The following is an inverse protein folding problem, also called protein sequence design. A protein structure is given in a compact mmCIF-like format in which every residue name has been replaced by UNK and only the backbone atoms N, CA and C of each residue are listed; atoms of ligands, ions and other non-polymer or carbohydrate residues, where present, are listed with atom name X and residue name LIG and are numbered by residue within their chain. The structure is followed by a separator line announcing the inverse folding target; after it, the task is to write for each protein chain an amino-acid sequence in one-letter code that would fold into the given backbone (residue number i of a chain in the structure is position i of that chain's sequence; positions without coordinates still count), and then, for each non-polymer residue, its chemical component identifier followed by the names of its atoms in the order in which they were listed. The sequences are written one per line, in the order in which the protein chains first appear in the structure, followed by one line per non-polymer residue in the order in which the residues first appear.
data_IF_165802422704
#
_entry.id   IF_165802422704
#
_cell.length_a   1.000
_cell.length_b   1.000
_cell.length_c   1.000
_cell.angle_alpha   90.00
_cell.angle_beta   90.00
_cell.angle_gamma   90.00
#
_symmetry.space_group_name_H-M   'P 1'
#
loop_
_entity.id
_entity.type
_entity.pdbx_description
1 polymer ?
#
# COMPACT_ATOMS: atom_id res chain seq x y z
N UNK A 1 22.26 8.16 5.46
CA UNK A 1 22.46 6.94 6.12
C UNK A 1 23.74 6.41 5.92
N UNK A 2 24.90 5.91 4.75
CA UNK A 2 25.54 5.27 4.98
C UNK A 2 26.67 5.11 6.32
N UNK A 3 26.50 6.80 7.06
CA UNK A 3 27.51 6.53 7.99
C UNK A 3 26.98 5.42 9.63
N UNK A 4 25.22 6.01 9.45
CA UNK A 4 24.85 5.13 10.31
C UNK A 4 24.47 3.69 10.11
N UNK A 5 24.73 3.29 8.84
CA UNK A 5 24.12 1.87 8.70
C UNK A 5 25.85 1.20 9.19
N UNK A 6 26.63 2.14 8.78
CA UNK A 6 28.47 1.58 9.59
C UNK A 6 28.07 1.37 11.21
N UNK A 7 27.79 2.13 11.61
CA UNK A 7 27.52 1.67 13.19
C UNK A 7 26.63 0.41 13.38
N UNK A 8 26.28 -0.23 12.68
CA UNK A 8 25.65 -1.62 12.66
C UNK A 8 26.23 -2.88 11.53
N UNK A 9 26.88 -2.12 10.45
CA UNK A 9 27.58 -2.77 9.43
C UNK A 9 29.10 -2.16 9.58
N UNK A 10 29.77 -2.44 10.16
CA UNK A 10 31.29 -1.76 10.34
C UNK A 10 32.09 -1.64 9.16
N UNK A 11 32.15 -3.25 8.56
CA UNK A 11 32.81 -3.64 7.48
C UNK A 11 32.16 -3.04 5.63
N UNK A 12 30.65 -2.06 6.19
CA UNK A 12 30.78 -1.44 5.09
C UNK A 12 30.96 -0.46 4.67
N UNK A 13 31.87 -0.14 3.30
CA UNK A 13 32.63 1.09 2.89
C UNK A 13 31.30 1.63 2.15
N UNK A 14 31.68 3.09 1.81
CA UNK A 14 31.21 3.69 1.20
C UNK A 14 31.47 3.63 -0.51
N UNK A 15 32.40 2.77 -0.86
CA UNK A 15 32.73 2.33 -2.38
C UNK A 15 31.98 1.29 -2.61
N UNK A 16 31.44 0.61 -1.70
CA UNK A 16 30.43 -0.17 -1.88
C UNK A 16 29.25 0.16 -2.51
N UNK A 17 28.34 1.14 -2.51
CA UNK A 17 27.19 1.57 -2.39
C UNK A 17 27.54 2.37 -4.22
N UNK A 18 26.57 1.89 -5.42
CA UNK A 18 26.17 1.97 -6.57
C UNK A 18 26.35 3.30 -7.17
N UNK A 19 25.73 4.19 -6.17
CA UNK A 19 25.18 5.15 -6.87
C UNK A 19 24.53 6.21 -5.68
N UNK A 20 24.46 7.32 -5.15
CA UNK A 20 23.26 8.24 -4.73
C UNK A 20 21.88 7.64 -4.49
N UNK A 21 21.39 7.45 -3.82
CA UNK A 21 19.80 7.15 -3.41
C UNK A 21 19.02 8.56 -4.08
N UNK A 22 17.81 8.25 -4.49
CA UNK A 22 16.80 9.76 -4.59
C UNK A 22 15.75 9.64 -2.81
N UNK A 23 16.08 11.09 -3.11
CA UNK A 23 15.07 11.42 -1.93
C UNK A 23 13.24 11.19 -1.76
N UNK A 24 12.60 10.29 -1.62
CA UNK A 24 11.18 9.75 -1.15
C UNK A 24 10.39 10.69 -0.77
N UNK A 25 9.36 11.00 -0.75
CA UNK A 25 8.41 11.97 0.14
C UNK A 25 7.24 10.65 0.37
N UNK A 26 6.92 11.16 2.53
CA UNK A 26 6.46 10.08 2.95
C UNK A 26 4.81 11.06 3.15
N UNK A 27 3.88 10.48 2.43
CA UNK A 27 2.67 10.98 2.96
C UNK A 27 2.16 10.59 4.54
N UNK A 28 2.82 11.11 5.52
CA UNK A 28 2.25 10.57 7.17
C UNK A 28 1.06 11.86 7.27
N UNK A 29 0.16 11.06 7.86
CA UNK A 29 -0.72 11.97 8.04
C UNK A 29 -0.56 12.07 9.72
N UNK A 30 -0.84 13.19 10.53
CA UNK A 30 -0.11 13.27 11.91
C UNK A 30 -1.92 14.09 12.60
N UNK A 31 -1.93 13.61 13.33
CA UNK A 31 -3.66 14.37 13.93
C UNK A 31 -3.47 15.71 14.55
N UNK A 32 -4.63 16.34 15.01
CA UNK A 32 -4.36 17.67 15.97
C UNK A 32 -3.27 17.15 17.27
N UNK A 33 -3.08 16.20 18.21
CA UNK A 33 -2.47 15.66 18.77
C UNK A 33 -1.09 15.54 18.73
N UNK A 34 -0.43 15.28 17.14
CA UNK A 34 1.30 15.50 16.80
C UNK A 34 1.11 13.77 16.71
N UNK A 35 -0.18 13.04 17.00
CA UNK A 35 0.30 11.54 17.07
C UNK A 35 0.33 11.35 15.49
N UNK A 36 1.12 10.19 15.30
CA UNK A 36 1.06 9.54 13.64
C UNK A 36 0.08 8.83 13.73
N UNK A 37 -0.89 9.35 12.44
CA UNK A 37 -2.06 8.13 12.00
C UNK A 37 -1.44 7.03 11.13
N UNK A 38 -1.49 5.65 11.35
CA UNK A 38 -0.84 4.42 11.64
C UNK A 38 -1.26 3.61 10.28
N UNK A 39 -2.72 3.86 10.14
CA UNK A 39 -3.99 2.86 9.47
C UNK A 39 -4.20 3.74 8.22
N UNK A 40 -4.91 2.64 7.73
CA UNK A 40 -4.93 3.40 6.40
C UNK A 40 -6.27 4.53 6.16
N UNK A 41 -6.27 5.49 5.74
CA UNK A 41 -7.11 7.11 5.96
C UNK A 41 -7.59 6.89 4.49
N UNK A 42 -9.33 5.96 4.78
CA UNK A 42 -10.33 6.33 3.63
C UNK A 42 -11.29 7.22 3.85
N UNK A 43 -11.56 8.13 2.82
CA UNK A 43 -12.52 9.02 2.89
C UNK A 43 -13.96 9.04 1.50
N UNK A 44 -14.82 8.08 1.89
CA UNK A 44 -15.81 8.42 0.73
C UNK A 44 -16.63 9.61 0.60
N UNK A 45 -16.80 9.95 -0.78
CA UNK A 45 -17.41 11.25 -1.15
C UNK A 45 -18.59 10.58 -2.00
N UNK A 46 -19.64 11.71 -2.85
CA UNK A 46 -20.76 10.85 -3.40
C UNK A 46 -20.71 10.10 -4.89
N UNK A 47 -19.33 10.47 -4.82
CA UNK A 47 -19.35 10.19 -6.71
C UNK A 47 -17.32 9.55 -6.41
N UNK A 48 -16.69 9.55 -5.12
CA UNK A 48 -15.40 9.83 -5.25
C UNK A 48 -15.04 8.55 -4.04
N UNK A 49 -14.10 7.92 -4.05
CA UNK A 49 -13.49 7.28 -2.78
C UNK A 49 -11.35 7.40 -2.79
N UNK A 50 -11.63 7.98 -1.56
CA UNK A 50 -10.03 8.68 -1.37
C UNK A 50 -9.36 7.86 -0.46
N UNK A 51 -8.79 7.42 -0.94
CA UNK A 51 -7.04 7.11 0.45
C UNK A 51 -5.96 7.87 0.38
N UNK A 52 -6.31 8.57 1.82
CA UNK A 52 -5.48 9.77 1.97
C UNK A 52 -4.13 9.77 2.88
N UNK A 53 -4.21 8.14 3.47
CA UNK A 53 -3.28 7.68 3.80
C UNK A 53 -2.79 6.50 3.63
N UNK A 54 -1.52 6.06 3.36
CA UNK A 54 -1.65 4.38 3.67
C UNK A 54 0.30 3.99 3.56
N UNK A 55 0.26 4.57 4.83
CA UNK A 55 1.78 4.55 4.96
C UNK A 55 2.67 3.22 5.34
N UNK A 56 2.18 2.31 5.94
CA UNK A 56 3.12 1.15 6.38
C UNK A 56 2.02 -0.17 5.76
N UNK A 57 2.75 -1.24 5.25
CA UNK A 57 3.71 -1.20 4.49
C UNK A 57 3.30 -0.58 2.84
N UNK A 58 3.41 0.70 2.66
CA UNK A 58 2.66 1.49 1.48
C UNK A 58 3.10 0.54 0.45
N UNK A 59 4.15 0.44 -0.09
CA UNK A 59 4.79 -0.15 -1.24
C UNK A 59 4.70 -1.54 -1.58
N UNK A 60 5.13 -2.09 -0.62
CA UNK A 60 5.08 -3.89 -0.85
C UNK A 60 3.55 -4.51 0.10
N UNK A 61 2.76 -3.70 0.46
CA UNK A 61 1.21 -3.88 1.14
C UNK A 61 0.24 -3.51 -0.02
N UNK A 62 0.51 -2.51 -1.20
CA UNK A 62 -0.01 -2.14 -2.39
C UNK A 62 -1.26 -2.99 -2.57
N UNK A 63 -0.79 -3.85 -3.08
CA UNK A 63 -1.20 -4.94 -4.15
C UNK A 63 -2.05 -5.79 -3.23
N UNK A 64 -2.39 -6.40 -2.15
CA UNK A 64 -3.00 -6.58 -1.42
C UNK A 64 -4.09 -5.60 -0.48
N UNK A 65 -3.93 -4.38 -0.07
CA UNK A 65 -4.38 -3.82 0.11
C UNK A 65 -5.58 -3.18 -1.24
N UNK A 66 -4.81 -3.12 -2.50
CA UNK A 66 -5.83 -2.90 -3.45
C UNK A 66 -6.92 -4.12 -3.77
N UNK A 67 -6.33 -5.69 -3.66
CA UNK A 67 -7.12 -6.53 -3.93
C UNK A 67 -8.51 -6.50 -2.86
N UNK A 68 -8.36 -6.02 -2.00
CA UNK A 68 -9.52 -5.99 -0.56
C UNK A 68 -9.98 -4.75 -0.68
N UNK A 69 -9.66 -3.59 -1.21
CA UNK A 69 -10.60 -2.38 -1.47
C UNK A 69 -11.26 -2.63 -2.88
N UNK A 70 -11.20 -3.32 -3.59
CA UNK A 70 -12.17 -3.75 -5.20
C UNK A 70 -12.80 -4.41 -4.51
N UNK A 71 -12.50 -5.46 -3.43
CA UNK A 71 -13.31 -6.29 -3.29
C UNK A 71 -14.17 -5.71 -2.08
N UNK A 72 -14.05 -4.89 -1.27
CA UNK A 72 -15.28 -4.03 -0.32
C UNK A 72 -15.98 -3.08 -1.41
N UNK A 73 -15.32 -1.96 -1.67
CA UNK A 73 -16.06 -1.35 -2.98
C UNK A 73 -17.05 -2.16 -3.94
N UNK A 74 -16.63 -3.51 -4.43
CA UNK A 74 -18.04 -4.41 -4.78
C UNK A 74 -18.75 -4.57 -3.98
N UNK A 75 -18.80 -5.23 -2.89
CA UNK A 75 -19.50 -5.47 -1.65
C UNK A 75 -20.69 -4.78 -1.57
N UNK A 76 -20.20 -3.52 -1.63
CA UNK A 76 -20.92 -2.12 -1.06
C UNK A 76 -21.69 -1.34 -2.65
N UNK A 77 -21.51 -2.26 -3.54
CA UNK A 77 -22.08 -2.18 -4.94
C UNK A 77 -21.58 -0.57 -5.27
N UNK A 78 -20.62 -0.51 -5.38
CA UNK A 78 -19.88 0.96 -5.61
C UNK A 78 -19.25 0.68 -7.06
N UNK A 79 -19.35 -0.71 -7.55
CA UNK A 79 -18.61 -1.05 -8.58
C UNK A 79 -19.77 -1.71 -10.00
N UNK A 80 -21.30 -1.32 -9.24
CA UNK A 80 -22.16 -2.11 -10.01
C UNK A 80 -22.51 -1.60 -10.94
N UNK A 81 -21.91 -0.23 -11.75
CA UNK A 81 -21.90 0.45 -13.10
C UNK A 81 -20.99 -0.35 -14.00
N UNK A 82 -19.86 -1.01 -13.80
CA UNK A 82 -19.02 -1.32 -14.40
C UNK A 82 -19.09 -2.53 -14.97
N UNK A 83 -19.57 -2.45 -16.15
CA UNK A 83 -19.49 -3.60 -17.62
C UNK A 83 -18.08 -4.78 -16.70
N UNK A 84 -18.36 -5.88 -16.75
CA UNK A 84 -17.78 -6.80 -16.33
C UNK A 84 -16.97 -7.37 -17.86
N UNK A 85 -15.78 -6.82 -18.24
CA UNK A 85 -14.56 -6.94 -19.06
C UNK A 85 -13.90 -7.45 -18.57
N UNK A 86 -13.01 -9.13 -18.24
CA UNK A 86 -12.30 -9.62 -18.07
C UNK A 86 -11.42 -9.12 -18.53
N UNK A 87 -10.83 -8.14 -18.55
CA UNK A 87 -9.14 -8.23 -19.49
C UNK A 87 -8.41 -9.52 -19.13
N UNK A 88 -7.31 -9.69 -19.85
CA UNK A 88 -6.61 -11.09 -20.00
C UNK A 88 -5.99 -11.44 -19.15
N UNK A 89 -5.90 -12.53 -18.59
CA UNK A 89 -5.12 -13.06 -17.83
C UNK A 89 -3.62 -12.38 -17.45
N UNK A 90 -3.94 -12.06 -16.31
CA UNK A 90 -2.34 -11.08 -16.48
C UNK A 90 -1.38 -12.13 -15.20
N UNK A 91 -0.34 -11.85 -14.85
CA UNK A 91 0.36 -12.93 -13.56
C UNK A 91 -0.26 -12.42 -12.24
N UNK A 92 -1.34 -11.59 -12.31
CA UNK A 92 -1.85 -11.63 -11.21
C UNK A 92 -3.83 -11.85 -11.39
N UNK A 93 -4.06 -12.98 -10.54
CA UNK A 93 -5.20 -13.60 -10.23
C UNK A 93 -5.84 -12.45 -8.61
N UNK A 94 -6.93 -12.21 -9.57
CA UNK A 94 -7.95 -11.30 -8.58
C UNK A 94 -8.78 -11.88 -7.29
N UNK A 95 -9.34 -13.02 -7.98
CA UNK A 95 -10.33 -13.81 -7.22
C UNK A 95 -9.33 -15.07 -6.17
N UNK A 96 -8.03 -15.57 -6.85
CA UNK A 96 -7.44 -16.64 -6.10
C UNK A 96 -6.41 -15.74 -4.76
N UNK A 97 -5.67 -14.00 -5.36
CA UNK A 97 -5.44 -13.47 -3.64
C UNK A 97 -6.82 -12.87 -3.02
N UNK A 98 -8.12 -12.42 -3.31
CA UNK A 98 -8.98 -12.58 -2.35
C UNK A 98 -9.39 -13.69 -1.47
N UNK A 99 -9.45 -14.78 -1.84
CA UNK A 99 -10.08 -16.38 -0.87
C UNK A 99 -8.30 -15.99 -0.05
N UNK A 100 -7.12 -15.75 -0.38
CA UNK A 100 -6.29 -16.38 0.38
C UNK A 100 -6.42 -15.21 1.34
N UNK A 101 -6.80 -14.22 1.37
CA UNK A 101 -7.01 -12.63 2.25
C UNK A 101 -8.06 -13.01 3.55
N UNK A 102 -8.90 -14.29 2.88
CA UNK A 102 -9.80 -14.13 3.49
C UNK A 102 -9.83 -15.76 5.07
N UNK A 103 -8.67 -16.52 4.18
CA UNK A 103 -8.98 -17.85 4.61
C UNK A 103 -7.49 -17.60 6.09
N UNK A 104 -6.97 -16.78 6.23
CA UNK A 104 -6.15 -16.20 7.15
C UNK A 104 -6.89 -15.13 8.64
N UNK A 105 -7.90 -14.99 8.84
CA UNK A 105 -8.80 -14.68 9.49
C UNK A 105 -9.62 -15.31 10.12
N UNK A 106 -9.46 -16.72 9.98
CA UNK A 106 -9.69 -17.56 11.10
C UNK A 106 -9.31 -18.24 11.75
#
# INVERSE_FOLDING_TARGET
MARRAQEFIPELKVEYLARPGIAGVRAQVIDRKGNFIKEAIELEGAHSYHITNYNSPGATGSPAFAAWLVKKLGEDGHLNHLTRNLGKRGIWDFAMISEQIEMKTT
#
